data_IF_676227201091
#
_entry.id   IF_676227201091
#
_cell.length_a   1.000
_cell.length_b   1.000
_cell.length_c   1.000
_cell.angle_alpha   90.00
_cell.angle_beta   90.00
_cell.angle_gamma   90.00
#
_symmetry.space_group_name_H-M   'P 1'
#
loop_
_entity.id
_entity.type
_entity.pdbx_description
1 polymer ?
#
# COMPACT_ATOMS: atom_id res chain seq x y z
N UNK A 1 22.09 -3.36 -1.72
CA UNK A 1 20.91 -4.01 -1.59
C UNK A 1 20.33 -4.33 -3.11
N UNK A 2 20.37 -4.94 -4.05
CA UNK A 2 19.57 -5.10 -5.90
C UNK A 2 18.06 -5.48 -4.96
N UNK A 3 17.43 -4.40 -4.89
CA UNK A 3 15.61 -4.76 -4.46
C UNK A 3 15.33 -4.92 -6.31
N UNK A 4 15.40 -6.31 -6.51
CA UNK A 4 14.75 -6.17 -7.43
C UNK A 4 13.53 -6.65 -6.87
N UNK A 5 12.12 -5.48 -7.19
CA UNK A 5 10.83 -6.18 -7.46
C UNK A 5 10.38 -6.95 -8.68
N UNK A 6 10.10 -8.42 -7.85
CA UNK A 6 9.46 -9.54 -9.10
C UNK A 6 8.32 -9.39 -8.99
N UNK A 7 7.55 -9.79 -10.04
CA UNK A 7 5.88 -9.69 -10.23
C UNK A 7 4.86 -9.97 -9.27
N UNK A 8 5.67 -10.87 -7.76
CA UNK A 8 4.96 -10.88 -6.69
C UNK A 8 5.20 -9.83 -5.85
N UNK A 9 6.04 -9.24 -5.57
CA UNK A 9 6.42 -7.89 -4.56
C UNK A 9 5.36 -6.93 -5.50
N UNK A 10 5.01 -7.01 -6.35
CA UNK A 10 4.25 -5.83 -7.30
C UNK A 10 2.72 -6.18 -7.33
N UNK A 11 2.15 -7.65 -7.39
CA UNK A 11 0.99 -7.72 -7.20
C UNK A 11 0.75 -7.42 -5.47
N UNK A 12 1.33 -8.13 -4.32
CA UNK A 12 1.78 -7.88 -2.79
C UNK A 12 1.29 -6.57 -2.93
N UNK A 13 2.34 -5.42 -3.35
CA UNK A 13 2.25 -4.19 -2.82
C UNK A 13 0.23 -3.68 -3.53
N UNK A 14 0.32 -3.98 -5.00
CA UNK A 14 -1.20 -3.62 -5.14
C UNK A 14 -2.38 -4.21 -4.49
N UNK A 15 -2.04 -5.39 -3.97
CA UNK A 15 -2.79 -5.97 -2.97
C UNK A 15 -3.56 -5.46 -1.97
N UNK A 16 -1.66 -4.93 -1.07
CA UNK A 16 -2.09 -4.16 -0.08
C UNK A 16 -2.58 -2.64 -0.03
N UNK A 17 -1.92 -2.04 -1.10
CA UNK A 17 -2.25 -0.65 -1.23
C UNK A 17 -3.72 -0.75 -1.51
N UNK A 18 -4.86 -1.69 -2.23
CA UNK A 18 -5.91 -1.70 -2.63
C UNK A 18 -7.11 -1.99 -1.66
N UNK A 19 -5.97 -2.97 -0.96
CA UNK A 19 -6.80 -3.53 0.36
C UNK A 19 -6.87 -2.35 1.71
N UNK A 20 -5.80 -1.59 2.00
CA UNK A 20 -5.71 -0.67 2.65
C UNK A 20 -6.41 0.27 2.81
N UNK A 21 -6.62 1.25 1.44
CA UNK A 21 -7.63 1.77 0.67
C UNK A 21 -9.02 1.95 0.87
N UNK A 22 -9.23 0.65 0.57
CA UNK A 22 -10.31 -0.01 0.73
C UNK A 22 -10.96 0.37 2.47
N UNK A 23 -9.80 -0.17 3.29
CA UNK A 23 -10.19 -0.48 5.08
C UNK A 23 -10.51 1.01 4.96
N UNK A 24 -9.02 2.05 4.78
CA UNK A 24 -9.38 3.05 5.14
C UNK A 24 -10.65 3.85 4.55
N UNK A 25 -11.06 3.88 3.38
CA UNK A 25 -12.30 4.09 2.72
C UNK A 25 -13.81 3.50 3.53
N UNK A 26 -13.42 2.69 4.26
CA UNK A 26 -14.28 1.80 5.02
C UNK A 26 -14.63 2.37 6.67
N UNK A 27 -13.36 2.73 7.30
CA UNK A 27 -13.34 3.45 8.53
C UNK A 27 -13.58 4.51 8.68
N UNK A 28 -13.38 5.58 7.89
CA UNK A 28 -13.27 6.98 7.60
C UNK A 28 -14.43 7.33 6.76
N UNK A 29 -14.79 7.12 5.90
CA UNK A 29 -16.36 6.99 5.21
C UNK A 29 -16.00 8.23 4.03
N UNK A 30 -14.93 8.52 3.64
CA UNK A 30 -14.67 10.07 3.22
C UNK A 30 -16.15 10.48 1.81
N UNK A 31 -16.16 11.51 2.33
CA UNK A 31 -17.40 12.27 1.91
C UNK A 31 -17.05 12.87 0.40
N UNK A 32 -15.50 13.38 0.26
CA UNK A 32 -14.78 13.96 -0.91
C UNK A 32 -14.08 13.05 -1.53
N UNK A 33 -13.95 13.52 -2.62
CA UNK A 33 -12.84 12.75 -3.69
C UNK A 33 -10.98 13.00 -3.09
N UNK A 34 -11.86 13.95 -2.60
CA UNK A 34 -9.78 14.74 -1.95
C UNK A 34 -9.53 13.53 -0.99
N UNK A 35 -10.31 13.53 -0.04
CA UNK A 35 -10.24 12.40 1.10
C UNK A 35 -10.09 10.84 0.44
N UNK A 36 -10.53 10.46 -0.42
CA UNK A 36 -10.33 9.13 -0.61
C UNK A 36 -8.97 9.19 -1.65
N UNK A 37 -8.58 10.06 -1.82
CA UNK A 37 -7.04 10.62 -2.97
C UNK A 37 -6.21 10.36 -1.68
N UNK A 38 -6.31 11.35 -0.84
CA UNK A 38 -5.46 11.18 0.58
C UNK A 38 -5.48 9.58 0.90
N UNK A 39 -6.26 8.68 1.37
CA UNK A 39 -6.22 7.67 1.32
C UNK A 39 -5.32 6.60 0.98
N UNK A 40 -6.27 6.80 -0.57
CA UNK A 40 -5.23 5.86 -1.65
C UNK A 40 -3.79 6.08 -1.44
N UNK A 41 -3.19 7.40 -1.35
CA UNK A 41 -1.88 7.57 -1.42
C UNK A 41 -1.13 7.20 -0.51
N UNK A 42 -1.91 7.50 0.71
CA UNK A 42 -1.46 6.90 2.23
C UNK A 42 -1.26 5.18 2.03
N UNK A 43 -2.64 4.52 1.70
CA UNK A 43 -2.31 2.76 1.68
C UNK A 43 -1.34 2.40 0.49
N UNK A 44 -1.22 3.10 -0.43
CA UNK A 44 0.30 2.90 -1.58
C UNK A 44 1.79 3.44 -0.56
N UNK A 45 2.08 4.05 -0.15
CA UNK A 45 2.59 4.67 0.84
C UNK A 45 3.38 3.36 1.70
N UNK A 46 2.31 3.22 2.41
CA UNK A 46 2.44 1.98 3.70
C UNK A 46 2.56 0.71 3.03
N UNK A 47 2.24 0.37 1.61
CA UNK A 47 2.27 -0.72 0.68
C UNK A 47 3.31 -1.42 0.83
N UNK A 48 4.43 0.34 0.28
CA UNK A 48 5.73 -0.12 -0.24
C UNK A 48 6.18 -0.06 0.90
N UNK A 49 6.00 0.45 1.10
CA UNK A 49 6.93 0.49 3.32
C UNK A 49 6.66 -0.89 3.70
N UNK A 50 5.74 -1.34 3.51
CA UNK A 50 6.05 -2.62 4.14
C UNK A 50 6.36 -4.05 3.15
N UNK A 51 6.62 -3.85 2.27
CA UNK A 51 6.72 -4.48 1.25
C UNK A 51 8.72 -4.62 1.59
N UNK A 52 9.38 -3.34 1.33
CA UNK A 52 10.29 -3.01 1.33
C UNK A 52 10.89 -3.42 2.83
N UNK A 53 10.17 -3.10 3.79
CA UNK A 53 10.37 -3.71 5.17
C UNK A 53 10.84 -5.11 5.62
N UNK A 54 9.56 -5.89 5.26
CA UNK A 54 9.94 -7.62 5.25
C UNK A 54 10.75 -7.94 4.48
N UNK A 55 11.39 -7.43 2.59
CA UNK A 55 12.49 -7.75 2.22
C UNK A 55 13.88 -7.58 2.76
N UNK A 56 13.54 -6.12 3.75
CA UNK A 56 15.08 -5.94 4.45
C UNK A 56 15.11 -6.96 5.60
N UNK A 57 14.05 -7.09 6.08
CA UNK A 57 14.05 -8.11 7.45
C UNK A 57 14.43 -9.03 7.18
N UNK A 58 14.57 -10.18 6.21
CA UNK A 58 14.19 -11.45 5.81
C UNK A 58 15.54 -11.31 4.84
N UNK A 59 16.02 -10.65 4.46
CA UNK A 59 17.59 -10.32 3.86
C UNK A 59 19.18 -10.24 4.65
#
# INVERSE_FOLDING_TARGET
>A
MNIRLGNADLILILALALGGALLLALRFRPKTWRGLLFEALLANLAAIAAVVTVEVLLA
#
